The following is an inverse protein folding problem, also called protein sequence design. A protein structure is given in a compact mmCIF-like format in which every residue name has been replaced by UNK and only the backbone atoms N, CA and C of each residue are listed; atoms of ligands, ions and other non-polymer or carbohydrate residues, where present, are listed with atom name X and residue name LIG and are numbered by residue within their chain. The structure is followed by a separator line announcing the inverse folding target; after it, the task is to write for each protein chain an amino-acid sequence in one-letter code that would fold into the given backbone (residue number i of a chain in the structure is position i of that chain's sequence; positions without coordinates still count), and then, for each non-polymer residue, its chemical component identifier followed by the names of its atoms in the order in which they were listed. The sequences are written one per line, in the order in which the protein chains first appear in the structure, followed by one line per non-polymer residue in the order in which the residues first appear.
data_IF_342187620211
#
_entry.id   IF_342187620211
#
_cell.length_a   1.000
_cell.length_b   1.000
_cell.length_c   1.000
_cell.angle_alpha   90.00
_cell.angle_beta   90.00
_cell.angle_gamma   90.00
#
_symmetry.space_group_name_H-M   'P 1'
#
loop_
_entity.id
_entity.type
_entity.pdbx_description
1 polymer ?
#
# COMPACT_ATOMS: atom_id res chain seq x y z
N UNK A 1 -4.88 15.03 13.15
CA UNK A 1 -3.56 15.54 12.68
C UNK A 1 -2.63 13.60 12.71
N UNK A 2 -2.68 12.73 14.01
CA UNK A 2 -1.66 11.69 13.44
C UNK A 2 -1.99 10.54 12.21
N UNK A 3 -4.00 10.44 11.77
CA UNK A 3 -4.27 10.23 10.28
C UNK A 3 -2.70 10.64 9.07
N UNK A 4 -2.91 11.80 9.00
CA UNK A 4 -2.25 12.66 8.37
C UNK A 4 -0.83 12.39 8.16
N UNK A 5 0.23 12.17 9.16
CA UNK A 5 0.92 11.69 9.12
C UNK A 5 1.25 10.24 9.05
N UNK A 6 0.85 9.52 9.24
CA UNK A 6 0.32 8.06 8.99
C UNK A 6 0.29 8.03 7.62
N UNK A 7 -0.91 8.42 6.80
CA UNK A 7 -1.13 8.42 5.36
C UNK A 7 0.31 8.89 4.06
N UNK A 8 0.78 10.28 5.22
CA UNK A 8 1.95 10.61 4.49
C UNK A 8 3.30 9.94 3.97
N UNK A 9 3.77 8.83 5.76
CA UNK A 9 4.30 7.58 5.40
C UNK A 9 3.82 7.05 4.31
N UNK A 10 2.62 6.21 4.20
CA UNK A 10 1.71 5.54 3.11
C UNK A 10 2.35 5.89 1.75
N UNK A 11 2.36 7.54 1.26
CA UNK A 11 2.67 8.06 -0.04
C UNK A 11 4.44 7.82 -0.01
N UNK A 12 5.51 8.02 0.80
CA UNK A 12 6.48 8.03 0.64
C UNK A 12 7.17 6.68 0.62
N UNK A 13 6.15 5.36 0.92
CA UNK A 13 6.53 4.26 0.32
C UNK A 13 5.76 3.68 -0.67
N UNK A 14 4.90 4.37 -1.06
CA UNK A 14 4.10 4.17 -2.59
C UNK A 14 5.20 4.67 -3.45
N UNK A 15 5.68 6.07 -3.16
CA UNK A 15 6.90 6.81 -4.30
C UNK A 15 7.86 5.60 -4.26
N UNK A 16 8.44 4.86 -3.25
CA UNK A 16 9.45 4.30 -3.39
C UNK A 16 9.27 3.13 -4.48
N UNK A 17 7.97 2.65 -3.55
CA UNK A 17 7.66 0.89 -4.93
C UNK A 17 7.44 1.80 -6.01
N UNK A 18 6.86 2.55 -6.51
CA UNK A 18 6.91 2.78 -7.82
C UNK A 18 8.26 3.33 -8.63
N UNK A 19 9.24 3.78 -7.61
CA UNK A 19 10.43 4.18 -8.29
C UNK A 19 11.47 2.56 -8.45
N UNK A 20 10.84 1.69 -7.65
CA UNK A 20 11.43 0.25 -7.87
C UNK A 20 11.04 -0.08 -9.19
N UNK A 21 9.50 -0.18 -9.40
CA UNK A 21 8.49 -1.07 -10.13
C UNK A 21 9.05 -0.13 -11.69
N UNK A 22 9.54 1.24 -11.53
CA UNK A 22 10.21 1.76 -12.98
C UNK A 22 11.45 1.21 -13.16
N UNK A 23 12.39 0.65 -12.34
CA UNK A 23 14.01 0.77 -12.75
C UNK A 23 13.70 -0.67 -13.11
N UNK A 24 12.85 -1.70 -11.95
CA UNK A 24 12.55 -3.05 -12.90
C UNK A 24 12.06 -3.40 -13.87
N UNK A 25 11.77 -2.47 -14.22
CA UNK A 25 10.51 -2.64 -15.87
C UNK A 25 11.66 -2.27 -16.79
N UNK A 26 12.24 -1.16 -16.58
CA UNK A 26 13.74 -0.75 -17.54
C UNK A 26 14.82 -1.61 -17.73
N UNK A 27 15.32 -2.26 -16.75
CA UNK A 27 16.59 -2.75 -16.23
C UNK A 27 16.37 -4.46 -15.79
N UNK A 28 16.40 -5.24 -16.42
CA UNK A 28 16.15 -6.63 -15.78
C UNK A 28 16.99 -7.35 -14.45
N UNK A 29 18.63 -6.38 -14.89
CA UNK A 29 19.39 -6.90 -13.87
C UNK A 29 19.29 -6.36 -12.63
N UNK A 30 18.53 -4.64 -12.61
CA UNK A 30 18.17 -4.31 -11.41
C UNK A 30 17.67 -5.08 -10.18
N UNK A 31 18.92 -5.39 -8.62
CA UNK A 31 18.03 -5.42 -7.84
C UNK A 31 17.64 -4.61 -6.79
N UNK A 32 16.42 -4.35 -6.39
CA UNK A 32 15.93 -3.97 -5.18
C UNK A 32 16.47 -3.75 -3.91
N UNK A 33 17.17 -3.23 -3.13
CA UNK A 33 16.98 -3.16 -1.53
C UNK A 33 16.08 -4.37 -0.94
N UNK A 34 14.93 -4.17 -1.42
CA UNK A 34 14.05 -5.22 -0.40
C UNK A 34 13.92 -6.45 -0.84
N UNK A 35 14.72 -7.35 -2.49
CA UNK A 35 15.43 -8.40 -2.84
C UNK A 35 16.11 -8.88 -1.98
N UNK A 36 16.27 -9.27 -1.15
CA UNK A 36 17.03 -10.03 -0.06
C UNK A 36 17.41 -11.34 -0.53
N UNK A 37 16.18 -12.15 -0.70
CA UNK A 37 16.47 -14.03 -0.89
C UNK A 37 15.01 -13.76 -1.90
N UNK A 38 15.39 -14.99 -2.83
CA UNK A 38 13.88 -15.73 -3.16
C UNK A 38 12.51 -15.86 -2.04
N UNK A 39 12.52 -16.05 -0.55
CA UNK A 39 11.22 -15.85 0.43
C UNK A 39 11.16 -14.35 0.41
N UNK A 40 12.18 -13.49 -0.32
CA UNK A 40 12.28 -12.17 0.55
C UNK A 40 11.94 -10.66 -0.49
N UNK A 41 11.06 -10.90 -1.33
CA UNK A 41 11.39 -10.21 -2.71
C UNK A 41 10.07 -9.44 -2.95
N UNK A 42 10.47 -7.93 -3.04
CA UNK A 42 9.64 -6.66 -3.82
C UNK A 42 9.39 -7.13 -5.24
N UNK A 43 10.24 -7.15 -6.01
CA UNK A 43 10.21 -7.19 -7.20
C UNK A 43 8.92 -8.16 -7.64
N UNK A 44 9.66 -9.50 -7.32
CA UNK A 44 8.46 -10.96 -7.12
C UNK A 44 7.01 -10.44 -6.98
N UNK A 45 6.44 -9.36 -6.04
CA UNK A 45 5.13 -8.90 -5.98
C UNK A 45 5.08 -8.27 -6.62
N UNK A 46 5.91 -6.87 -7.23
CA UNK A 46 5.33 -6.14 -8.25
C UNK A 46 5.39 -6.32 -9.59
N UNK A 47 5.76 -7.27 -10.07
CA UNK A 47 5.75 -8.14 -11.16
C UNK A 47 4.91 -9.37 -11.63
N UNK A 48 4.20 -9.68 -10.30
CA UNK A 48 3.47 -10.59 -10.42
C UNK A 48 2.34 -10.09 -11.15
N UNK A 49 1.36 -10.72 -11.35
CA UNK A 49 0.00 -10.14 -12.33
C UNK A 49 -1.10 -9.80 -11.29
N UNK A 50 -0.59 -9.91 -10.19
CA UNK A 50 -1.73 -9.06 -9.26
C UNK A 50 -0.63 -7.64 -8.86
N UNK A 51 0.34 -7.32 -9.10
CA UNK A 51 0.70 -5.91 -8.71
C UNK A 51 0.21 -5.00 -9.66
N UNK A 52 -0.89 -4.80 -10.37
CA UNK A 52 -1.27 -4.18 -11.35
C UNK A 52 -2.71 -4.42 -10.59
N UNK A 53 -3.73 -3.57 -10.72
CA UNK A 53 -5.37 -4.00 -10.55
C UNK A 53 -5.68 -3.10 -12.19
N UNK A 54 -6.21 -3.83 -12.69
CA UNK A 54 -7.08 -3.05 -14.23
C UNK A 54 -5.94 -2.98 -14.90
N UNK A 55 -4.81 -3.28 -14.96
CA UNK A 55 -3.38 -2.62 -15.63
C UNK A 55 -3.03 -1.25 -14.97
N UNK A 56 -3.30 -0.39 -13.68
CA UNK A 56 -2.90 0.44 -12.82
C UNK A 56 -1.79 -0.15 -12.19
N UNK A 57 -0.57 0.56 -11.62
CA UNK A 57 0.36 0.18 -10.59
C UNK A 57 -0.17 -0.29 -9.38
N UNK A 58 -0.16 -1.39 -8.44
CA UNK A 58 -0.86 -1.00 -7.01
C UNK A 58 -0.48 0.43 -6.54
N UNK A 59 0.89 0.76 -6.55
CA UNK A 59 1.29 1.61 -6.14
C UNK A 59 1.28 3.17 -6.46
N UNK A 60 0.10 3.12 -7.60
CA UNK A 60 -0.21 4.25 -7.77
C UNK A 60 -1.59 4.35 -7.44
N UNK A 61 -2.40 3.06 -7.33
CA UNK A 61 -3.41 3.17 -6.46
C UNK A 61 -3.58 3.37 -5.30
N UNK A 62 -2.30 3.29 -4.62
CA UNK A 62 -2.33 3.24 -3.20
C UNK A 62 -1.76 4.59 -2.92
N UNK A 63 -1.23 5.56 -4.08
CA UNK A 63 -0.91 6.58 -3.72
C UNK A 63 -1.86 7.99 -3.57
N UNK A 64 -2.83 7.34 -4.56
CA UNK A 64 -4.31 8.24 -5.14
C UNK A 64 -4.68 8.10 -3.38
N UNK A 65 -5.14 6.85 -3.07
CA UNK A 65 -5.76 6.61 -2.18
C UNK A 65 -5.65 7.21 -0.98
N UNK A 66 -3.72 7.26 -0.19
CA UNK A 66 -3.42 7.61 0.53
C UNK A 66 -3.54 9.84 0.44
N UNK A 67 -3.74 10.13 -0.59
CA UNK A 67 -4.32 11.44 -1.27
C UNK A 67 -5.67 11.85 -1.06
N UNK A 68 -6.37 10.84 -1.03
CA UNK A 68 -7.56 11.30 -1.13
C UNK A 68 -8.15 11.42 0.49
N UNK A 69 -7.60 10.44 1.25
CA UNK A 69 -7.25 10.06 3.01
C UNK A 69 -7.00 11.51 3.58
N UNK A 70 -5.54 12.35 2.66
CA UNK A 70 -5.42 13.39 3.34
C UNK A 70 -6.20 14.83 2.94
N UNK A 71 -6.79 14.63 1.92
CA UNK A 71 -7.78 15.24 1.30
C UNK A 71 -9.17 15.20 1.96
N UNK A 72 -9.33 14.08 2.21
CA UNK A 72 -10.73 14.24 2.94
C UNK A 72 -10.71 14.55 4.33
N UNK A 73 -9.42 14.32 5.17
CA UNK A 73 -9.39 14.74 6.79
C UNK A 73 -9.33 16.07 6.60
N UNK A 74 -8.68 16.90 5.65
CA UNK A 74 -8.73 18.35 5.12
C UNK A 74 -10.20 19.25 5.75
N UNK A 75 -11.05 18.37 4.80
CA UNK A 75 -12.44 18.90 4.88
C UNK A 75 -13.36 18.07 6.13
N UNK A 76 -12.30 17.97 6.74
CA UNK A 76 -13.14 17.06 8.31
C UNK A 76 -14.35 15.88 8.07
N UNK A 77 -14.53 15.41 6.55
CA UNK A 77 -15.49 14.10 6.20
C UNK A 77 -15.09 13.27 6.86
N UNK A 78 -15.02 12.64 8.02
CA UNK A 78 -14.75 11.47 8.49
C UNK A 78 -15.33 10.46 8.56
N UNK A 79 -16.34 10.04 8.23
CA UNK A 79 -17.43 9.30 7.43
C UNK A 79 -16.30 8.45 6.30
N UNK A 80 -16.87 9.14 5.63
CA UNK A 80 -15.72 9.25 4.13
C UNK A 80 -14.55 8.32 4.16
N UNK A 81 -13.76 9.07 5.22
CA UNK A 81 -12.39 8.27 5.79
C UNK A 81 -12.30 7.03 6.05
N UNK A 82 -13.46 7.45 7.24
CA UNK A 82 -13.55 5.80 7.76
C UNK A 82 -14.19 4.59 6.90
N UNK A 83 -14.91 5.25 6.06
CA UNK A 83 -15.36 4.17 4.65
C UNK A 83 -14.18 3.46 4.37
N UNK A 84 -13.78 4.48 3.48
CA UNK A 84 -12.71 4.17 2.20
C UNK A 84 -11.27 3.10 3.35
N UNK A 85 -11.13 3.83 4.14
CA UNK A 85 -10.03 3.01 5.24
C UNK A 85 -10.38 1.45 5.00
N UNK A 86 -11.59 1.38 5.81
CA UNK A 86 -12.14 -0.13 5.83
C UNK A 86 -12.58 -0.72 4.64
N UNK A 87 -12.51 -0.48 3.35
CA UNK A 87 -12.07 -0.44 2.10
C UNK A 87 -10.67 -1.45 1.70
N UNK A 88 -10.02 -0.08 2.16
CA UNK A 88 -8.41 -0.34 2.10
C UNK A 88 -7.71 -0.93 3.26
N UNK A 89 -8.60 -1.84 4.59
CA UNK A 89 -8.21 -2.88 5.43
C UNK A 89 -8.55 -3.73 4.30
N UNK A 90 -10.03 -4.19 3.64
CA UNK A 90 -10.36 -5.15 3.12
C UNK A 90 -9.44 -5.39 1.96
N UNK A 91 -9.04 -4.98 1.23
CA UNK A 91 -7.86 -5.03 -0.05
C UNK A 91 -6.85 -5.39 0.45
N UNK A 92 -6.47 -5.13 1.52
CA UNK A 92 -5.18 -5.61 2.08
C UNK A 92 -5.12 -6.78 2.88
N UNK A 93 -6.13 -7.32 3.48
CA UNK A 93 -6.54 -8.92 3.71
C UNK A 93 -6.31 -9.85 2.17
N UNK A 94 -7.02 -9.15 1.02
CA UNK A 94 -6.88 -10.03 0.29
C UNK A 94 -5.47 -10.17 -0.50
N UNK A 95 -5.05 -8.64 -0.61
CA UNK A 95 -3.89 -8.62 -1.26
C UNK A 95 -2.60 -9.44 -0.08
N UNK A 96 -2.47 -9.52 0.97
CA UNK A 96 -2.19 -10.12 2.22
C UNK A 96 -2.04 -11.54 1.73
N UNK A 97 -3.32 -12.37 1.66
CA UNK A 97 -3.60 -13.72 1.24
C UNK A 97 -3.18 -14.16 -0.24
N UNK A 98 -3.00 -13.39 -1.51
CA UNK A 98 -2.49 -13.44 -2.26
C UNK A 98 -0.50 -13.78 -2.41
N UNK A 99 -0.38 -12.25 -1.18
CA UNK A 99 1.15 -12.54 -1.63
C UNK A 99 1.73 -14.00 -0.75
N UNK A 100 1.09 -14.02 0.39
CA UNK A 100 1.56 -15.27 1.01
C UNK A 100 1.21 -16.73 0.27
N UNK A 101 -0.07 -16.50 -0.14
CA UNK A 101 -0.26 -18.34 -0.40
C UNK A 101 -0.37 -18.37 -2.25
N UNK A 102 -0.36 -17.25 -2.92
CA UNK A 102 -0.33 -17.65 -4.31
C UNK A 102 1.17 -17.37 -4.87
N UNK A 103 1.59 -16.23 -4.69
CA UNK A 103 2.90 -15.71 -4.79
C UNK A 103 3.69 -16.00 -4.18
N UNK A 104 3.75 -16.43 -3.00
CA UNK A 104 4.49 -17.32 -1.65
C UNK A 104 5.84 -16.51 -2.24
N UNK A 105 6.34 -15.47 -1.69
CA UNK A 105 7.21 -14.44 -1.23
C UNK A 105 6.80 -13.31 0.11
N UNK A 106 7.49 -12.90 1.19
CA UNK A 106 7.27 -11.78 1.54
C UNK A 106 7.69 -10.52 1.10
N UNK A 107 6.83 -9.66 0.63
CA UNK A 107 7.06 -7.96 0.20
C UNK A 107 7.23 -7.49 1.16
N UNK A 108 8.58 -6.63 2.04
CA UNK A 108 8.55 -6.31 2.91
C UNK A 108 7.76 -4.77 2.71
N UNK A 109 8.19 -3.92 1.79
CA UNK A 109 7.25 -2.79 1.31
C UNK A 109 5.33 -2.76 1.28
N UNK A 110 5.27 -4.25 0.73
CA UNK A 110 3.82 -4.98 0.58
C UNK A 110 3.40 -4.73 2.06
N UNK A 111 3.70 -5.72 2.89
CA UNK A 111 3.67 -5.99 4.35
C UNK A 111 3.45 -4.58 5.19
N UNK A 112 4.67 -3.70 4.99
CA UNK A 112 4.18 -2.29 5.75
C UNK A 112 3.14 -1.68 5.31
N UNK A 113 2.94 -1.74 4.11
CA UNK A 113 1.77 -0.59 3.21
C UNK A 113 0.66 -1.46 4.15
N UNK A 114 -0.02 -2.69 4.10
CA UNK A 114 -0.91 -3.37 5.11
C UNK A 114 -1.00 -2.66 6.48
N UNK A 115 0.12 -3.09 7.15
CA UNK A 115 0.86 -2.37 8.19
C UNK A 115 -0.15 -1.03 8.26
N UNK A 116 -0.05 -0.08 7.31
CA UNK A 116 -0.18 1.49 7.86
C UNK A 116 -2.06 1.22 7.61
N UNK A 117 -1.95 0.50 6.62
CA UNK A 117 -3.69 0.85 6.21
C UNK A 117 -4.68 0.01 7.26
N UNK A 118 -4.11 -1.19 8.42
CA UNK A 118 -5.03 -1.00 9.22
C UNK A 118 -4.69 -0.21 10.80
N UNK A 119 -3.29 0.65 10.65
CA UNK A 119 -3.58 1.19 11.65
C UNK A 119 -4.21 3.09 11.29
N UNK A 120 -4.30 3.28 10.23
CA UNK A 120 -5.13 3.92 9.82
C UNK A 120 -6.76 4.10 9.64
N UNK A 121 -7.25 2.83 9.19
CA UNK A 121 -8.14 1.72 9.63
C UNK A 121 -8.62 2.36 11.19
N UNK A 122 -7.83 1.83 12.30
CA UNK A 122 -7.91 2.03 13.61
C UNK A 122 -8.23 2.98 13.90
N UNK A 123 -7.59 4.16 13.62
CA UNK A 123 -7.10 5.56 13.86
C UNK A 123 -8.75 6.49 13.12
N UNK A 124 -9.65 6.06 12.04
CA UNK A 124 -10.34 6.98 11.47
C UNK A 124 -12.33 5.87 11.84
N UNK A 125 -12.00 5.07 12.66
CA UNK A 125 -12.28 4.00 13.55
C UNK A 125 -12.91 4.67 14.74
N UNK A 126 -11.43 4.82 14.93
CA UNK A 126 -11.95 6.03 16.76
C UNK A 126 -11.87 7.48 16.60
N UNK A 127 -12.07 8.72 15.34
CA UNK A 127 -12.77 9.71 15.16
C UNK A 127 -13.85 9.69 14.88
N UNK A 128 -14.47 8.70 14.12
CA UNK A 128 -15.54 8.30 13.14
C UNK A 128 -16.88 8.14 14.78
N UNK A 129 -16.53 7.37 15.88
CA UNK A 129 -16.90 7.16 16.69
C UNK A 129 -17.01 8.04 17.93
N UNK A 130 -16.17 8.54 18.20
CA UNK A 130 -15.72 10.09 19.17
C UNK A 130 -16.18 11.08 18.54
#
# INVERSE_FOLDING_TARGET
MIIVSVAVIGIILCLYGFAIEQKVAKDKKYKPVCDISDKISCSRAINSKYGKLFGISNTLVGMVYYLTIIFLQYFNLSALVFYLTLAGGCASIVLAFILYVRIKTLCLLCTTAYVINFVLLYLSYKQYLG
#
